data_IF_182588593000
#
_entry.id   IF_182588593000
#
_cell.length_a   1.000
_cell.length_b   1.000
_cell.length_c   1.000
_cell.angle_alpha   90.00
_cell.angle_beta   90.00
_cell.angle_gamma   90.00
#
_symmetry.space_group_name_H-M   'P 1'
#
loop_
_entity.id
_entity.type
_entity.pdbx_description
1 polymer ?
#
# COMPACT_ATOMS: atom_id res chain seq x y z
N UNK A 1 24.48 2.49 32.35
CA UNK A 1 22.72 3.36 32.37
C UNK A 1 22.03 2.29 31.12
N UNK A 2 21.16 2.13 31.55
CA UNK A 2 20.62 1.34 30.38
C UNK A 2 19.36 2.45 30.58
N UNK A 3 19.36 2.36 28.97
CA UNK A 3 18.30 3.37 28.15
C UNK A 3 16.69 2.95 28.39
N UNK A 4 15.89 3.27 29.28
CA UNK A 4 14.59 2.39 28.90
C UNK A 4 14.05 3.32 27.58
N UNK A 5 13.85 3.05 26.73
CA UNK A 5 13.81 3.35 25.67
C UNK A 5 12.16 2.53 24.61
N UNK A 6 11.89 1.70 25.41
CA UNK A 6 11.22 0.34 24.89
C UNK A 6 9.15 0.71 25.35
N UNK A 7 8.85 1.73 26.00
CA UNK A 7 7.71 1.96 26.02
C UNK A 7 7.09 2.89 25.22
N UNK A 8 7.70 4.08 24.31
CA UNK A 8 7.13 5.17 23.67
C UNK A 8 6.89 4.49 22.26
N UNK A 9 7.04 3.29 21.90
CA UNK A 9 6.88 2.19 20.79
C UNK A 9 5.35 1.77 20.50
N UNK A 10 4.68 1.35 21.42
CA UNK A 10 3.26 1.31 21.38
C UNK A 10 1.90 1.76 21.59
N UNK A 11 2.29 2.87 22.01
CA UNK A 11 1.43 4.09 21.90
C UNK A 11 0.92 4.61 20.79
N UNK A 12 2.08 4.70 20.54
CA UNK A 12 2.16 5.75 18.69
C UNK A 12 1.41 3.85 17.17
N UNK A 13 1.72 3.20 17.89
CA UNK A 13 1.05 1.77 16.89
C UNK A 13 -0.03 1.47 16.67
N UNK A 14 -0.25 2.16 18.27
CA UNK A 14 -2.38 1.64 18.38
C UNK A 14 -2.77 2.93 16.95
N UNK A 15 -2.57 4.08 17.62
CA UNK A 15 -2.90 4.99 16.66
C UNK A 15 -2.49 4.75 15.67
N UNK A 16 -0.83 4.35 14.49
CA UNK A 16 -1.01 3.95 13.16
C UNK A 16 -2.19 3.27 12.65
N UNK A 17 -2.60 2.24 13.54
CA UNK A 17 -3.51 1.25 13.30
C UNK A 17 -4.68 1.74 13.25
N UNK A 18 -5.10 2.56 14.23
CA UNK A 18 -6.59 3.69 14.00
C UNK A 18 -6.79 4.07 12.44
N UNK A 19 -5.32 4.75 12.51
CA UNK A 19 -5.30 5.71 10.82
C UNK A 19 -6.01 4.64 9.81
N UNK A 20 -5.21 3.83 9.74
CA UNK A 20 -5.20 2.51 8.37
C UNK A 20 -6.47 1.68 8.48
N UNK A 21 -7.22 1.52 9.34
CA UNK A 21 -8.50 0.75 9.73
C UNK A 21 -9.39 1.91 9.63
N UNK A 22 -9.48 3.67 9.68
CA UNK A 22 -10.33 4.31 8.97
C UNK A 22 -10.18 4.78 7.71
N UNK A 23 -8.67 4.71 7.03
CA UNK A 23 -9.11 5.18 5.84
C UNK A 23 -9.38 3.74 4.84
N UNK A 24 -9.48 2.64 5.56
CA UNK A 24 -9.92 1.72 4.87
C UNK A 24 -11.42 1.56 4.60
N UNK A 25 -12.11 2.07 6.17
CA UNK A 25 -13.31 2.49 6.30
C UNK A 25 -14.13 3.21 5.24
N UNK A 26 -13.28 4.32 5.05
CA UNK A 26 -13.26 5.56 4.50
C UNK A 26 -13.47 5.37 3.05
N UNK A 27 -13.18 3.59 2.47
CA UNK A 27 -12.63 3.83 0.97
C UNK A 27 -11.54 4.23 0.43
N UNK A 28 -10.74 5.32 1.31
CA UNK A 28 -9.18 5.72 0.29
C UNK A 28 -7.88 4.52 -0.05
N UNK A 29 -8.29 3.65 0.47
CA UNK A 29 -7.28 3.04 -0.18
C UNK A 29 -8.11 1.89 -0.94
N UNK A 30 -8.21 1.70 -1.79
CA UNK A 30 -8.25 -0.11 -2.79
C UNK A 30 -7.32 -0.81 -2.97
N UNK A 31 -7.64 -2.12 -2.75
CA UNK A 31 -6.65 -3.27 -3.28
C UNK A 31 -7.17 -3.51 -4.45
N UNK A 32 -6.12 -4.18 -5.07
CA UNK A 32 -6.00 -4.49 -6.26
C UNK A 32 -5.00 -5.49 -6.46
N UNK A 33 -5.66 -6.75 -6.72
CA UNK A 33 -4.70 -8.01 -6.94
C UNK A 33 -3.86 -7.74 -8.49
N UNK A 34 -2.68 -8.23 -8.18
CA UNK A 34 -1.33 -8.00 -9.11
C UNK A 34 -2.00 -8.46 -10.49
N UNK A 35 -2.70 -9.41 -10.33
CA UNK A 35 -3.13 -9.85 -12.01
C UNK A 35 -4.36 -9.29 -12.50
N UNK A 36 -4.96 -7.93 -11.82
CA UNK A 36 -5.77 -7.31 -12.10
C UNK A 36 -4.78 -5.69 -12.92
N UNK A 37 -3.68 -6.20 -13.94
CA UNK A 37 -2.66 -5.36 -14.39
C UNK A 37 -2.60 -5.88 -15.32
N UNK A 38 -1.81 -5.62 -16.51
CA UNK A 38 -1.69 -5.49 -18.17
C UNK A 38 -0.12 -5.21 -18.53
N UNK A 39 0.49 -5.53 -18.84
CA UNK A 39 1.35 -4.46 -20.11
C UNK A 39 2.52 -4.13 -19.19
N UNK A 40 2.75 -4.66 -18.03
CA UNK A 40 3.63 -4.39 -16.90
C UNK A 40 5.01 -4.00 -18.17
N UNK A 41 5.25 -2.76 -18.05
CA UNK A 41 6.82 -2.24 -17.95
C UNK A 41 7.53 -1.44 -17.35
N UNK A 42 8.83 -1.94 -17.01
CA UNK A 42 9.95 -1.27 -16.43
C UNK A 42 10.25 0.13 -17.42
N UNK A 43 10.59 0.83 -16.89
CA UNK A 43 10.50 2.45 -17.28
C UNK A 43 11.69 2.99 -16.66
N UNK A 44 12.32 2.47 -15.67
CA UNK A 44 13.36 2.47 -15.37
C UNK A 44 14.11 2.23 -13.74
N UNK A 45 14.59 2.28 -13.26
CA UNK A 45 15.15 2.03 -11.44
C UNK A 45 15.34 3.33 -11.32
N UNK A 46 15.56 3.83 -9.55
CA UNK A 46 16.33 4.67 -9.09
C UNK A 46 17.56 4.27 -8.23
N UNK A 47 18.39 5.02 -7.99
CA UNK A 47 19.50 4.69 -7.00
C UNK A 47 19.32 4.59 -5.64
N UNK A 48 17.59 4.36 -5.52
CA UNK A 48 17.48 3.18 -4.14
C UNK A 48 16.80 2.06 -4.53
N UNK A 49 17.35 1.19 -5.57
CA UNK A 49 16.93 0.19 -6.31
C UNK A 49 15.13 0.28 -6.77
N UNK A 50 14.81 0.47 -6.52
CA UNK A 50 13.01 0.82 -6.50
C UNK A 50 13.22 1.16 -8.13
N UNK A 51 12.67 -0.05 -8.71
CA UNK A 51 12.45 -0.21 -9.71
C UNK A 51 11.05 0.36 -10.61
N UNK A 52 10.49 1.62 -11.50
CA UNK A 52 9.44 1.73 -11.90
C UNK A 52 8.76 1.35 -12.76
N UNK A 53 7.65 1.05 -12.48
CA UNK A 53 6.87 -0.12 -14.04
C UNK A 53 5.69 0.92 -14.04
N UNK A 54 5.75 1.15 -15.49
CA UNK A 54 4.16 1.47 -16.04
C UNK A 54 3.19 -0.11 -16.03
N UNK A 55 2.20 0.47 -16.21
CA UNK A 55 0.63 -0.78 -16.22
C UNK A 55 -0.08 -0.08 -16.61
N UNK A 56 -1.19 -1.09 -17.24
CA UNK A 56 -2.58 -1.06 -17.39
C UNK A 56 -3.35 -1.20 -16.62
N UNK A 57 -4.27 -1.22 -16.36
CA UNK A 57 -5.32 -1.56 -15.06
C UNK A 57 -6.61 -2.01 -16.19
N UNK A 58 -6.68 -3.84 -15.85
CA UNK A 58 -7.73 -4.02 -16.70
C UNK A 58 -8.87 -3.75 -15.49
N UNK A 59 -9.63 -3.13 -16.53
CA UNK A 59 -11.21 -2.50 -16.04
C UNK A 59 -11.80 -4.10 -16.08
N UNK A 60 -12.20 -5.08 -15.48
CA UNK A 60 -13.38 -6.04 -16.23
C UNK A 60 -14.69 -5.54 -15.61
N UNK A 61 -15.40 -5.22 -16.96
CA UNK A 61 -16.78 -5.01 -16.20
C UNK A 61 -17.71 -6.37 -16.07
N UNK A 62 -17.52 -6.26 -14.85
CA UNK A 62 -18.50 -7.28 -14.25
C UNK A 62 -19.61 -6.17 -14.67
N UNK A 63 -20.64 -6.91 -15.66
CA UNK A 63 -21.91 -6.30 -15.15
C UNK A 63 -22.50 -7.19 -14.74
N UNK A 64 -23.44 -6.46 -13.44
CA UNK A 64 -24.15 -7.22 -12.83
C UNK A 64 -25.49 -7.16 -13.66
N UNK A 65 -26.06 -8.43 -13.50
CA UNK A 65 -27.08 -9.08 -14.17
C UNK A 65 -28.13 -9.17 -13.12
#
# INVERSE_FOLDING_TARGET
>A
MSNNNEMQNFENADKWINWIEEAINKKHIKYHEYENFSDIQEIGSRAFGLKVFRIVHKITLQRDI
#
